data_IF_161278359148
#
_entry.id   IF_161278359148
#
_cell.length_a   1.000
_cell.length_b   1.000
_cell.length_c   1.000
_cell.angle_alpha   90.00
_cell.angle_beta   90.00
_cell.angle_gamma   90.00
#
_symmetry.space_group_name_H-M   'P 1'
#
loop_
_entity.id
_entity.type
_entity.pdbx_description
1 polymer ?
#
# COMPACT_ATOMS: atom_id res chain seq x y z
N UNK A 1 -3.45 -22.11 4.76
CA UNK A 1 -2.51 -20.93 5.11
C UNK A 1 -2.80 -19.63 4.77
N UNK A 2 -2.73 -18.28 5.73
CA UNK A 2 -2.92 -17.38 4.92
C UNK A 2 -2.52 -16.64 3.75
N UNK A 3 -3.11 -16.25 2.82
CA UNK A 3 -2.35 -15.40 1.46
C UNK A 3 -1.20 -14.27 1.70
N UNK A 4 -1.25 -13.77 2.88
CA UNK A 4 -0.07 -13.16 3.46
C UNK A 4 1.13 -14.06 3.89
N UNK A 5 0.72 -14.99 4.26
CA UNK A 5 2.01 -16.66 4.42
C UNK A 5 2.68 -16.74 3.17
N UNK A 6 1.97 -16.84 2.61
CA UNK A 6 2.26 -17.24 0.92
C UNK A 6 2.93 -16.23 0.04
N UNK A 7 2.57 -15.06 0.41
CA UNK A 7 3.69 -13.99 -0.49
C UNK A 7 4.91 -13.68 0.12
N UNK A 8 4.43 -13.55 1.40
CA UNK A 8 5.66 -13.40 2.31
C UNK A 8 6.70 -14.28 2.09
N UNK A 9 6.47 -15.54 2.08
CA UNK A 9 7.47 -16.71 1.60
C UNK A 9 8.00 -16.71 0.02
N UNK A 10 6.90 -16.09 -0.77
CA UNK A 10 7.61 -16.00 -2.13
C UNK A 10 8.34 -14.84 -2.75
N UNK A 11 8.07 -13.96 -1.81
CA UNK A 11 8.56 -12.73 -1.69
C UNK A 11 9.87 -12.30 -2.07
N UNK A 12 10.79 -12.67 -1.82
CA UNK A 12 12.65 -12.75 -3.02
C UNK A 12 12.17 -12.89 -4.24
N UNK A 13 11.37 -14.30 -4.61
CA UNK A 13 11.33 -14.22 -5.87
C UNK A 13 10.09 -13.34 -6.92
N UNK A 14 9.07 -12.74 -5.95
CA UNK A 14 8.08 -11.94 -6.81
C UNK A 14 9.12 -10.58 -6.77
N UNK A 15 10.11 -10.12 -5.97
CA UNK A 15 10.81 -9.03 -6.27
C UNK A 15 11.66 -9.27 -7.45
N UNK A 16 12.58 -10.27 -7.62
CA UNK A 16 13.54 -10.43 -8.52
C UNK A 16 12.25 -10.59 -9.64
N UNK A 17 11.52 -11.05 -10.24
CA UNK A 17 10.78 -11.05 -11.24
C UNK A 17 10.30 -9.73 -11.87
N UNK A 18 10.03 -8.76 -10.81
CA UNK A 18 9.49 -7.52 -10.71
C UNK A 18 8.09 -7.14 -10.63
N UNK A 19 7.63 -8.46 -9.59
CA UNK A 19 6.22 -8.54 -9.95
C UNK A 19 5.37 -7.11 -8.67
N UNK A 20 5.23 -6.02 -9.23
CA UNK A 20 4.10 -4.87 -8.43
C UNK A 20 3.47 -5.50 -7.73
N UNK A 21 2.17 -6.13 -8.77
CA UNK A 21 0.52 -6.23 -8.33
C UNK A 21 0.45 -7.61 -8.60
N UNK A 22 -0.49 -8.41 -7.70
CA UNK A 22 -0.89 -9.67 -8.15
C UNK A 22 -2.42 -9.49 -7.96
N UNK A 23 -3.31 -9.88 -8.87
CA UNK A 23 -4.92 -10.25 -8.21
C UNK A 23 -5.49 -11.75 -8.23
N UNK A 24 -6.42 -11.79 -7.12
CA UNK A 24 -6.85 -13.59 -7.05
C UNK A 24 -8.22 -13.10 -6.60
N UNK A 25 -9.01 -13.55 -7.77
CA UNK A 25 -10.42 -13.68 -8.10
C UNK A 25 -10.74 -15.27 -7.30
N UNK A 26 -11.89 -15.29 -6.48
CA UNK A 26 -12.56 -16.50 -5.71
C UNK A 26 -13.88 -16.28 -5.84
N UNK A 27 -14.62 -17.70 -5.70
CA UNK A 27 -15.83 -17.59 -5.24
C UNK A 27 -15.67 -18.00 -4.32
N UNK A 28 -16.62 -17.84 -3.31
CA UNK A 28 -16.54 -18.62 -2.14
C UNK A 28 -18.36 -18.58 -1.54
N UNK A 29 -18.55 -19.90 -0.87
CA UNK A 29 -19.56 -19.92 -0.29
C UNK A 29 -19.54 -19.94 1.55
N UNK A 30 -20.29 -19.42 2.44
CA UNK A 30 -19.87 -19.44 3.67
C UNK A 30 -20.58 -20.79 4.34
N UNK A 31 -21.81 -21.33 3.46
CA UNK A 31 -21.75 -22.64 3.96
C UNK A 31 -22.78 -23.18 2.50
N UNK A 32 -22.83 -24.80 2.55
CA UNK A 32 -23.30 -25.20 1.53
C UNK A 32 -24.91 -25.03 1.07
N UNK A 33 -25.61 -24.21 1.94
CA UNK A 33 -26.80 -23.57 1.65
C UNK A 33 -26.84 -21.90 1.38
N UNK A 34 -25.86 -21.54 1.77
CA UNK A 34 -25.51 -19.82 1.63
C UNK A 34 -25.28 -19.40 0.09
N UNK A 35 -25.60 -18.54 -0.50
CA UNK A 35 -25.44 -17.85 -1.78
C UNK A 35 -24.06 -17.59 -2.04
N UNK A 36 -23.31 -17.94 -3.18
CA UNK A 36 -22.06 -17.97 -3.65
C UNK A 36 -21.72 -16.13 -3.83
N UNK A 37 -20.55 -15.96 -3.01
CA UNK A 37 -19.81 -14.24 -3.08
C UNK A 37 -18.55 -14.59 -3.80
N UNK A 38 -18.48 -13.97 -4.71
CA UNK A 38 -17.57 -13.46 -5.57
C UNK A 38 -16.50 -12.64 -4.17
N UNK A 39 -15.20 -12.81 -4.23
CA UNK A 39 -14.27 -12.24 -3.49
C UNK A 39 -13.07 -12.10 -4.29
N UNK A 40 -12.34 -10.12 -4.86
CA UNK A 40 -10.99 -10.28 -5.11
C UNK A 40 -10.47 -9.79 -3.60
N UNK A 41 -9.20 -10.20 -4.37
CA UNK A 41 -7.66 -10.06 -3.12
C UNK A 41 -6.64 -9.62 -4.38
N UNK A 42 -6.29 -7.86 -3.76
CA UNK A 42 -5.42 -7.35 -4.83
C UNK A 42 -4.50 -6.80 -3.89
N UNK A 43 -3.31 -7.39 -4.18
CA UNK A 43 -1.89 -7.50 -3.87
C UNK A 43 -1.11 -6.11 -4.29
N UNK A 44 -0.76 -5.08 -3.90
CA UNK A 44 -0.08 -4.43 -4.44
C UNK A 44 1.39 -4.25 -3.61
N UNK A 45 2.78 -3.99 -3.89
CA UNK A 45 3.95 -4.12 -3.75
C UNK A 45 5.07 -2.75 -4.36
N UNK A 46 4.48 -1.27 -4.20
CA UNK A 46 4.81 -0.07 -5.62
C UNK A 46 6.51 -0.10 -4.51
N UNK A 47 6.50 0.22 -3.55
CA UNK A 47 7.51 0.47 -2.98
C UNK A 47 9.11 -0.76 -2.92
N UNK A 48 8.34 -1.56 -3.00
CA UNK A 48 9.25 -3.19 -2.62
C UNK A 48 9.75 -3.20 -1.19
N UNK A 49 8.84 -3.13 -0.48
CA UNK A 49 9.06 -2.90 1.20
C UNK A 49 8.47 -3.02 2.00
N UNK A 50 7.04 -2.94 1.63
CA UNK A 50 5.20 -2.30 1.94
C UNK A 50 4.54 -3.50 0.90
N UNK A 51 3.99 -4.63 1.67
CA UNK A 51 3.03 -5.59 1.08
C UNK A 51 1.34 -4.70 1.20
N UNK A 52 0.76 -4.50 0.51
CA UNK A 52 -0.27 -3.49 0.36
C UNK A 52 -1.19 -4.46 0.01
N UNK A 53 -2.47 -4.96 0.72
CA UNK A 53 -3.68 -6.12 0.41
C UNK A 53 -4.60 -5.48 0.65
N UNK A 54 -5.62 -5.76 -0.17
CA UNK A 54 -6.96 -5.07 -0.14
C UNK A 54 -7.70 -5.92 -0.47
N UNK A 55 -8.93 -6.16 -0.16
CA UNK A 55 -9.95 -7.21 -0.46
C UNK A 55 -11.40 -6.77 -0.61
N UNK A 56 -12.21 -6.93 -1.59
CA UNK A 56 -13.28 -6.71 -2.25
C UNK A 56 -14.36 -7.47 -2.64
N UNK A 57 -15.24 -7.43 -2.71
CA UNK A 57 -16.81 -8.28 -2.80
C UNK A 57 -17.05 -7.69 -4.34
N UNK A 58 -17.56 -8.42 -5.15
CA UNK A 58 -18.58 -7.80 -6.28
C UNK A 58 -19.72 -7.61 -6.21
N UNK A 59 -20.27 -6.56 -6.24
CA UNK A 59 -21.49 -6.10 -5.56
C UNK A 59 -22.26 -5.28 -7.05
N UNK A 60 -23.73 -5.63 -7.21
CA UNK A 60 -24.00 -4.68 -8.48
C UNK A 60 -25.16 -4.02 -7.95
N UNK A 61 -24.83 -2.56 -8.54
CA UNK A 61 -25.67 -1.59 -8.03
C UNK A 61 -26.62 -1.33 -8.84
N UNK A 62 -28.39 -1.06 -7.63
CA UNK A 62 -29.18 -1.46 -8.08
C UNK A 62 -29.86 -0.30 -8.75
N UNK A 63 -29.24 0.99 -9.16
CA UNK A 63 -29.55 2.12 -10.12
C UNK A 63 -28.92 1.73 -11.77
N UNK A 64 -27.90 1.47 -11.20
CA UNK A 64 -27.14 1.67 -12.67
C UNK A 64 -26.70 0.05 -13.08
N UNK A 65 -27.13 -0.97 -12.35
CA UNK A 65 -26.88 -1.99 -12.76
C UNK A 65 -25.46 -2.27 -13.16
N UNK A 66 -24.17 -1.83 -12.51
CA UNK A 66 -22.91 -1.63 -13.13
C UNK A 66 -22.49 -2.64 -11.96
N UNK A 67 -21.82 -3.66 -11.87
CA UNK A 67 -20.79 -4.52 -11.01
C UNK A 67 -19.85 -3.76 -10.63
N UNK A 68 -19.74 -3.43 -9.76
CA UNK A 68 -18.44 -2.36 -8.27
C UNK A 68 -18.06 -3.36 -7.49
N UNK A 69 -16.82 -2.75 -6.92
CA UNK A 69 -15.85 -3.56 -6.26
C UNK A 69 -16.16 -2.73 -4.82
N UNK A 70 -16.76 -3.11 -4.05
CA UNK A 70 -17.14 -2.59 -2.56
C UNK A 70 -15.81 -3.53 -1.39
N UNK A 71 -15.04 -2.54 -0.90
CA UNK A 71 -13.96 -2.90 0.13
C UNK A 71 -15.00 -3.90 1.29
N UNK A 72 -14.01 -5.31 0.98
CA UNK A 72 -14.22 -6.48 2.65
C UNK A 72 -13.76 -5.79 4.20
N UNK A 73 -14.26 -5.75 4.52
CA UNK A 73 -14.17 -5.47 6.51
C UNK A 73 -13.79 -3.36 6.46
N UNK A 74 -13.30 -3.04 7.26
CA UNK A 74 -13.06 -1.60 7.68
C UNK A 74 -12.01 -0.92 6.77
N UNK A 75 -11.36 -1.34 5.90
CA UNK A 75 -10.01 -0.79 5.54
C UNK A 75 -10.63 -0.67 3.70
N UNK A 76 -10.95 0.44 3.22
CA UNK A 76 -11.04 0.96 2.04
C UNK A 76 -10.09 1.13 1.18
N UNK A 77 -9.90 0.16 -0.06
CA UNK A 77 -8.79 0.32 -0.99
C UNK A 77 -9.13 0.97 -2.08
N UNK A 78 -8.15 1.43 -3.02
CA UNK A 78 -7.89 1.88 -3.96
C UNK A 78 -9.16 1.57 -5.02
N UNK A 79 -9.62 0.57 -5.40
CA UNK A 79 -10.60 0.24 -6.09
C UNK A 79 -12.20 0.10 -5.20
N UNK A 80 -12.12 0.93 -4.25
CA UNK A 80 -13.58 0.59 -3.71
C UNK A 80 -14.25 1.62 -4.60
N UNK A 81 -15.74 0.97 -4.64
CA UNK A 81 -16.72 1.80 -5.22
C UNK A 81 -16.38 2.05 -6.77
N UNK A 82 -15.60 1.73 -7.02
CA UNK A 82 -15.16 1.20 -8.86
C UNK A 82 -15.64 0.51 -9.57
N UNK A 83 -16.22 0.71 -10.98
CA UNK A 83 -16.63 -0.83 -11.66
C UNK A 83 -15.78 -1.97 -11.70
N UNK A 84 -16.33 -2.83 -11.76
CA UNK A 84 -14.96 -4.08 -11.80
C UNK A 84 -14.08 -4.50 -13.30
N UNK A 85 -14.86 -3.49 -14.36
CA UNK A 85 -14.48 -3.23 -15.67
C UNK A 85 -13.31 -1.92 -15.71
N UNK A 86 -13.09 -1.53 -14.50
CA UNK A 86 -11.89 -0.01 -14.19
C UNK A 86 -10.91 -0.36 -15.02
N UNK A 87 -10.31 -0.15 -16.42
CA UNK A 87 -8.80 -0.34 -16.70
C UNK A 87 -7.77 0.13 -15.98
N UNK A 88 -6.77 -0.90 -15.51
CA UNK A 88 -5.09 -0.30 -14.95
C UNK A 88 -4.83 0.59 -15.38
N UNK A 89 -4.25 1.20 -14.20
CA UNK A 89 -3.94 2.59 -14.89
C UNK A 89 -2.16 2.34 -15.91
N UNK A 90 -1.84 3.03 -16.02
CA UNK A 90 -0.39 2.95 -16.81
C UNK A 90 0.78 3.70 -15.43
N UNK A 91 1.93 2.92 -16.18
CA UNK A 91 2.70 3.57 -15.18
C UNK A 91 2.62 4.79 -14.68
N UNK A 92 3.10 5.22 -13.80
CA UNK A 92 3.43 6.91 -12.99
C UNK A 92 4.50 7.46 -13.74
N UNK A 93 4.94 8.70 -13.66
CA UNK A 93 6.21 9.28 -13.65
C UNK A 93 7.13 8.76 -12.27
N UNK A 94 6.25 8.71 -11.44
CA UNK A 94 7.61 8.37 -10.23
C UNK A 94 7.66 6.97 -10.12
N UNK A 95 6.58 5.86 -10.72
CA UNK A 95 6.96 4.51 -10.62
C UNK A 95 8.42 4.01 -11.66
N UNK A 96 8.49 5.21 -12.88
CA UNK A 96 9.87 5.07 -13.21
C UNK A 96 10.85 5.38 -12.55
N UNK A 97 10.87 5.88 -11.84
CA UNK A 97 12.01 6.69 -10.59
C UNK A 97 12.40 5.57 -9.60
N UNK A 98 11.13 5.18 -9.37
CA UNK A 98 11.32 4.06 -8.34
C UNK A 98 11.95 2.67 -8.98
N UNK A 99 11.79 2.53 -10.01
CA UNK A 99 12.48 1.17 -10.97
C UNK A 99 13.89 1.87 -11.54
N UNK A 100 14.08 3.27 -11.20
CA UNK A 100 15.60 3.23 -11.83
C UNK A 100 16.37 2.93 -10.49
N UNK A 101 15.82 3.49 -9.37
CA UNK A 101 16.50 3.50 -8.09
C UNK A 101 16.75 2.49 -7.40
N UNK A 102 15.53 0.96 -7.77
CA UNK A 102 15.76 0.23 -7.18
C UNK A 102 16.67 -1.22 -8.51
N UNK A 103 16.59 -0.69 -9.96
CA UNK A 103 17.54 -1.11 -10.56
C UNK A 103 19.33 -1.14 -10.25
N UNK A 104 19.32 0.10 -9.40
CA UNK A 104 20.44 0.87 -8.85
C UNK A 104 20.93 -0.06 -7.37
N UNK A 105 20.21 -0.55 -6.84
CA UNK A 105 19.81 -1.28 -5.39
C UNK A 105 19.52 -0.73 -4.82
N UNK A 106 19.26 0.77 -4.70
CA UNK A 106 18.76 1.54 -3.90
C UNK A 106 17.34 2.15 -3.13
N UNK A 107 16.52 2.79 -2.81
CA UNK A 107 15.63 3.10 -2.18
C UNK A 107 15.03 4.34 -3.03
N UNK A 108 14.10 4.54 -3.45
CA UNK A 108 13.63 6.40 -4.06
C UNK A 108 13.76 7.05 -3.26
N UNK A 109 14.38 8.08 -2.97
CA UNK A 109 14.42 9.05 -1.88
C UNK A 109 13.11 9.73 -0.92
N UNK A 110 12.09 10.06 -2.19
CA UNK A 110 10.60 10.33 -1.52
C UNK A 110 9.58 9.11 -0.61
N UNK A 111 10.49 7.88 -0.65
CA UNK A 111 9.64 6.42 -0.69
C UNK A 111 10.40 6.16 1.08
N UNK A 112 12.06 7.31 1.64
CA UNK A 112 11.88 7.03 3.01
C UNK A 112 11.56 7.31 3.81
N UNK A 113 10.74 8.58 3.70
CA UNK A 113 10.18 9.00 4.86
C UNK A 113 8.81 7.80 5.61
N UNK A 114 8.11 7.17 4.72
CA UNK A 114 7.23 6.05 5.16
C UNK A 114 7.94 4.91 5.40
N UNK A 115 9.40 4.69 4.90
CA UNK A 115 9.98 3.46 5.80
C UNK A 115 10.27 3.73 7.08
N UNK A 116 10.78 5.33 7.32
CA UNK A 116 10.69 5.43 8.61
C UNK A 116 9.26 5.30 10.02
N UNK A 117 8.06 6.09 8.92
CA UNK A 117 7.16 5.94 9.67
C UNK A 117 6.91 4.28 9.91
N UNK A 118 7.12 3.23 8.88
CA UNK A 118 6.83 1.72 9.24
C UNK A 118 7.64 1.16 10.28
N UNK A 119 9.02 0.86 10.47
CA UNK A 119 10.10 1.07 11.46
C UNK A 119 9.80 1.76 12.58
N UNK A 120 8.75 2.62 12.59
CA UNK A 120 8.65 3.16 14.07
C UNK A 120 7.61 2.79 14.53
N UNK A 121 6.51 2.14 13.84
CA UNK A 121 5.11 1.62 14.27
C UNK A 121 5.72 0.06 14.60
N UNK A 122 6.92 -0.65 13.97
CA UNK A 122 6.93 -2.04 14.23
C UNK A 122 7.52 -2.18 15.36
N UNK A 123 8.79 -0.35 15.69
CA UNK A 123 9.52 -0.35 17.17
C UNK A 123 8.15 -0.10 18.47
N UNK A 124 7.37 0.50 18.05
CA UNK A 124 6.27 0.66 18.79
C UNK A 124 5.55 -0.33 19.33
N UNK A 125 5.10 -1.46 18.60
CA UNK A 125 4.49 -2.78 18.82
C UNK A 125 5.44 -3.81 19.48
N UNK A 126 6.63 -3.66 19.04
CA UNK A 126 7.58 -4.15 19.62
C UNK A 126 8.36 -4.10 21.30
N UNK A 127 7.31 -2.65 21.63
CA UNK A 127 7.80 -2.06 22.56
C UNK A 127 6.99 -2.38 23.37
N UNK A 128 5.55 -1.95 23.22
CA UNK A 128 4.24 -3.05 24.01
C UNK A 128 4.13 -4.46 24.14
N UNK A 129 4.13 -5.14 22.88
CA UNK A 129 4.64 -6.44 23.52
C UNK A 129 5.59 -6.95 24.78
N UNK A 130 6.58 -5.62 24.79
CA UNK A 130 7.46 -6.51 25.79
C UNK A 130 7.30 -6.29 27.46
N UNK A 131 6.15 -5.58 27.23
CA UNK A 131 5.40 -4.83 28.27
C UNK A 131 3.83 -4.99 28.28
N UNK A 132 3.53 -6.43 28.35
CA UNK A 132 2.21 -6.46 28.47
C UNK A 132 1.12 -6.15 29.73
N UNK A 133 2.04 -5.55 31.24
CA UNK A 133 1.52 -5.37 32.12
C UNK A 133 1.23 -4.09 32.34
N UNK A 134 1.67 -3.21 31.26
CA UNK A 134 1.69 -1.09 31.07
C UNK A 134 0.54 -0.91 29.97
N UNK A 135 -0.35 0.01 30.35
CA UNK A 135 -1.16 0.37 28.96
C UNK A 135 -0.95 1.07 28.33
N UNK A 136 0.28 0.55 27.18
CA UNK A 136 0.65 1.39 26.30
C UNK A 136 -0.08 1.63 25.08
N UNK A 137 -0.92 3.06 24.95
CA UNK A 137 -1.32 3.56 23.83
C UNK A 137 -0.57 3.59 23.04
N UNK A 138 -0.75 2.84 21.72
CA UNK A 138 0.41 3.54 20.51
C UNK A 138 -0.54 4.30 19.85
N UNK A 139 0.11 5.52 19.26
CA UNK A 139 -0.43 6.99 18.57
C UNK A 139 -1.00 6.32 17.05
N UNK A 140 -2.09 6.71 16.83
CA UNK A 140 -2.79 6.23 15.59
C UNK A 140 -2.12 6.66 14.05
N UNK A 141 -1.25 7.72 14.69
CA UNK A 141 -0.28 8.33 13.27
C UNK A 141 1.20 8.58 14.09
N UNK A 142 1.98 7.87 13.65
CA UNK A 142 3.48 7.97 14.26
C UNK A 142 4.15 8.48 13.75
N UNK A 143 4.17 8.66 11.97
CA UNK A 143 4.54 10.41 11.65
C UNK A 143 3.49 11.09 11.10
N UNK A 144 3.41 12.00 11.90
CA UNK A 144 2.16 13.03 11.56
C UNK A 144 2.32 13.86 10.02
N UNK A 145 3.83 14.52 10.42
CA UNK A 145 4.25 15.17 9.12
C UNK A 145 5.43 14.78 8.75
N UNK A 146 5.83 14.93 7.47
CA UNK A 146 7.11 15.11 7.19
C UNK A 146 7.29 16.18 5.53
N UNK A 147 7.64 17.21 6.16
CA UNK A 147 7.69 18.55 4.98
C UNK A 147 9.05 18.32 4.45
N UNK A 148 9.27 18.71 2.90
CA UNK A 148 10.20 18.95 2.25
C UNK A 148 10.67 20.14 2.39
N UNK A 149 12.12 19.97 2.60
CA UNK A 149 13.02 21.34 2.83
C UNK A 149 13.57 21.98 1.38
N UNK A 150 13.11 23.25 0.52
CA UNK A 150 13.31 23.74 -0.19
C UNK A 150 13.93 25.19 -0.18
N UNK A 151 15.11 24.99 -0.56
CA UNK A 151 15.94 25.95 -1.03
C UNK A 151 15.19 27.10 -2.26
N UNK A 152 15.24 28.47 -1.22
CA UNK A 152 14.56 29.61 -1.81
C UNK A 152 15.61 31.04 -1.18
N UNK A 153 16.38 31.03 -2.65
CA UNK A 153 17.31 31.97 -2.25
C UNK A 153 18.46 31.42 -1.59
N UNK A 154 19.13 32.23 -0.33
CA UNK A 154 19.53 31.57 0.68
C UNK A 154 19.17 30.63 1.96
N UNK A 155 17.45 30.45 2.14
CA UNK A 155 16.70 29.95 3.16
C UNK A 155 16.39 28.79 2.92
N UNK A 156 16.16 27.83 3.41
CA UNK A 156 15.40 26.99 3.72
C UNK A 156 14.29 27.30 4.19
N UNK A 157 12.80 26.75 3.38
CA UNK A 157 11.39 26.89 3.66
C UNK A 157 10.73 25.47 3.77
N UNK A 158 9.95 24.99 4.67
CA UNK A 158 9.46 23.96 4.18
C UNK A 158 8.27 24.15 3.81
N UNK A 159 8.02 22.93 2.85
CA UNK A 159 7.58 22.96 1.59
C UNK A 159 6.05 21.44 1.22
N UNK A 160 5.35 21.66 1.53
CA UNK A 160 4.21 20.44 1.16
C UNK A 160 3.52 20.08 -0.35
N UNK A 161 4.99 18.92 -0.94
CA UNK A 161 4.69 19.60 -2.46
C UNK A 161 5.00 18.24 -3.06
N UNK A 162 4.51 17.51 -4.33
CA UNK A 162 4.48 16.40 -4.66
C UNK A 162 5.65 15.74 -4.82
N UNK A 163 5.08 14.44 -4.24
CA UNK A 163 6.90 13.75 -4.32
C UNK A 163 7.32 13.57 -5.96
N UNK A 164 9.04 13.88 -6.34
CA UNK A 164 9.49 13.71 -7.42
C UNK A 164 9.46 14.90 -7.94
N UNK A 165 9.07 16.13 -7.52
CA UNK A 165 9.22 17.46 -8.03
C UNK A 165 10.95 18.43 -7.21
N UNK A 166 11.59 17.40 -7.29
CA UNK A 166 13.01 18.13 -6.88
C UNK A 166 13.45 18.30 -7.90
N UNK A 167 14.06 19.75 -7.99
CA UNK A 167 14.62 20.15 -9.39
C UNK A 167 16.52 20.12 -9.09
N UNK A 168 16.59 19.70 -7.74
CA UNK A 168 18.41 19.17 -7.64
C UNK A 168 18.25 17.97 -6.66
N UNK A 169 19.66 17.27 -7.09
CA UNK A 169 19.89 15.90 -6.92
C UNK A 169 20.21 15.50 -5.41
N UNK A 170 19.26 16.36 -4.21
CA UNK A 170 19.30 16.52 -3.08
C UNK A 170 18.62 16.70 -2.79
N UNK A 171 17.35 15.68 -1.73
CA UNK A 171 16.06 15.78 -0.97
C UNK A 171 16.16 15.68 0.23
#
# INVERSE_FOLDING_TARGET
ESVTKMVLRYGPRLWKLRVLQAELKMVIRQNTQSPTTSVRLCIANDSGYFLDIAMYTEVTDPETHVIKFQAYGSRQGPLHMLPISSPYMTKDYLQQKRFQAQSNGTTYVYDIPDMFRQMTERLWKEFSKARPTEDIRIPEKILLVCNELVLKGDTLEEIQRLPGENNVGMV
#
